data_IF_664108272844
#
_entry.id   IF_664108272844
#
_cell.length_a   1.000
_cell.length_b   1.000
_cell.length_c   1.000
_cell.angle_alpha   90.00
_cell.angle_beta   90.00
_cell.angle_gamma   90.00
#
_symmetry.space_group_name_H-M   'P 1'
#
loop_
_entity.id
_entity.type
_entity.pdbx_description
1 polymer ?
#
# COMPACT_ATOMS: atom_id res chain seq x y z
N UNK A 1 -38.88 19.00 -15.00
CA UNK A 1 -38.91 17.81 -14.11
C UNK A 1 -37.32 17.00 -14.30
N UNK A 2 -36.62 17.35 -13.41
CA UNK A 2 -35.47 16.43 -13.29
C UNK A 2 -35.73 14.84 -13.42
N UNK A 3 -34.73 14.27 -14.58
CA UNK A 3 -35.10 12.76 -14.39
C UNK A 3 -33.48 12.49 -14.32
N UNK A 4 -33.08 11.54 -13.22
CA UNK A 4 -32.01 10.56 -12.35
C UNK A 4 -32.08 9.58 -13.53
N UNK A 5 -31.29 9.09 -14.43
CA UNK A 5 -31.12 7.79 -15.02
C UNK A 5 -29.51 7.07 -14.84
N UNK A 6 -29.85 6.08 -13.48
CA UNK A 6 -28.89 5.16 -13.38
C UNK A 6 -28.47 3.91 -14.70
N UNK A 7 -26.98 3.91 -14.36
CA UNK A 7 -26.74 2.63 -15.37
C UNK A 7 -26.10 1.68 -14.11
N UNK A 8 -26.66 0.90 -14.12
CA UNK A 8 -26.46 -0.24 -12.77
C UNK A 8 -25.03 -1.20 -13.35
N UNK A 9 -25.48 -1.85 -14.60
CA UNK A 9 -24.28 -2.10 -14.89
C UNK A 9 -23.40 -1.39 -15.25
N UNK A 10 -22.92 -0.45 -15.65
CA UNK A 10 -21.93 0.05 -15.55
C UNK A 10 -21.49 0.71 -14.09
N UNK A 11 -21.93 0.65 -13.34
CA UNK A 11 -21.82 0.58 -11.73
C UNK A 11 -20.95 -0.46 -10.92
N UNK A 12 -21.55 -1.59 -11.67
CA UNK A 12 -21.22 -2.85 -11.16
C UNK A 12 -20.00 -3.21 -11.67
N UNK A 13 -19.76 -2.96 -13.18
CA UNK A 13 -18.60 -2.74 -14.18
C UNK A 13 -17.49 -2.01 -13.01
N UNK A 14 -17.40 -0.71 -12.58
CA UNK A 14 -16.57 -0.15 -11.90
C UNK A 14 -16.14 -0.53 -10.70
N UNK A 15 -17.58 -0.88 -10.35
CA UNK A 15 -16.90 -1.60 -8.71
C UNK A 15 -16.16 -2.87 -8.90
N UNK A 16 -15.84 -3.80 -9.63
CA UNK A 16 -15.57 -4.80 -9.87
C UNK A 16 -13.89 -4.31 -10.97
N UNK A 17 -13.94 -3.67 -11.13
CA UNK A 17 -12.40 -2.99 -11.66
C UNK A 17 -12.37 -1.83 -10.31
N UNK A 18 -12.25 -1.79 -9.50
CA UNK A 18 -11.82 -1.13 -8.12
C UNK A 18 -12.08 -2.22 -7.28
N UNK A 19 -12.66 -3.11 -7.19
CA UNK A 19 -12.05 -4.47 -6.43
C UNK A 19 -11.02 -5.18 -6.89
N UNK A 20 -10.62 -5.42 -8.13
CA UNK A 20 -9.28 -5.62 -8.99
C UNK A 20 -8.30 -4.59 -8.32
N UNK A 21 -8.09 -3.69 -8.63
CA UNK A 21 -7.36 -2.59 -8.11
C UNK A 21 -7.10 -2.49 -6.81
N UNK A 22 -7.94 -2.67 -5.47
CA UNK A 22 -7.61 -2.90 -4.47
C UNK A 22 -6.69 -4.09 -3.97
N UNK A 23 -7.05 -5.08 -5.08
CA UNK A 23 -6.29 -6.55 -4.72
C UNK A 23 -5.11 -6.30 -4.96
N UNK A 24 -4.81 -5.72 -6.18
CA UNK A 24 -3.35 -5.54 -6.38
C UNK A 24 -2.57 -5.03 -5.90
N UNK A 25 -3.57 -4.09 -5.12
CA UNK A 25 -2.58 -3.02 -4.21
C UNK A 25 -2.57 -3.78 -2.69
N UNK A 26 -3.20 -4.58 -2.13
CA UNK A 26 -2.95 -5.38 -0.98
C UNK A 26 -1.58 -6.13 -1.23
N UNK A 27 -1.97 -7.07 -2.30
CA UNK A 27 -0.44 -8.13 -2.63
C UNK A 27 0.67 -7.65 -2.69
N UNK A 28 0.41 -5.86 -3.77
CA UNK A 28 1.87 -5.09 -3.25
C UNK A 28 2.05 -4.51 -2.13
N UNK A 29 1.27 -4.19 -1.41
CA UNK A 29 1.92 -4.03 0.22
C UNK A 29 2.40 -4.97 1.15
N UNK A 30 1.72 -6.30 0.98
CA UNK A 30 2.23 -7.24 1.56
C UNK A 30 3.73 -7.91 0.95
N UNK A 31 3.88 -7.28 -0.27
CA UNK A 31 4.96 -8.47 -0.85
C UNK A 31 6.00 -7.11 0.14
N UNK A 32 5.19 -5.89 0.27
CA UNK A 32 6.66 -4.50 0.18
C UNK A 32 6.47 -4.40 1.84
N UNK A 33 6.14 -5.31 2.54
CA UNK A 33 5.71 -5.39 4.38
C UNK A 33 7.24 -5.74 5.03
N UNK A 34 7.73 -7.14 4.33
CA UNK A 34 8.86 -7.35 5.19
C UNK A 34 10.03 -6.74 5.04
N UNK A 35 10.62 -6.46 3.40
CA UNK A 35 11.29 -5.48 2.77
C UNK A 35 11.44 -4.06 3.17
N UNK A 36 10.49 -3.25 3.64
CA UNK A 36 10.65 -2.21 4.24
C UNK A 36 10.27 -1.83 5.45
N UNK A 37 9.78 -2.86 6.50
CA UNK A 37 9.66 -2.82 8.18
C UNK A 37 10.97 -3.11 8.20
N UNK A 38 11.95 -4.66 7.60
CA UNK A 38 12.66 -5.03 8.65
C UNK A 38 14.67 -4.71 7.96
N UNK A 39 14.50 -3.70 7.31
CA UNK A 39 15.72 -2.68 7.13
C UNK A 39 17.08 -3.56 8.01
N UNK A 40 18.24 -3.62 7.42
CA UNK A 40 19.15 -4.35 8.16
C UNK A 40 20.42 -2.81 8.06
N UNK A 41 20.91 -2.40 9.27
CA UNK A 41 22.17 -1.43 8.88
C UNK A 41 23.11 -1.76 7.64
N UNK A 42 23.68 -0.66 6.80
CA UNK A 42 24.31 -0.94 6.21
C UNK A 42 25.60 -1.20 6.63
N UNK A 43 26.30 -1.20 7.30
CA UNK A 43 27.47 -0.78 8.94
C UNK A 43 26.69 -1.10 10.55
N UNK A 44 27.58 -1.56 10.89
CA UNK A 44 27.93 -1.50 12.55
C UNK A 44 28.43 -0.40 12.62
N UNK A 45 27.73 0.99 12.42
CA UNK A 45 27.83 1.98 13.04
C UNK A 45 26.52 2.93 13.66
N UNK A 46 26.76 3.40 14.59
CA UNK A 46 25.83 4.26 14.89
C UNK A 46 24.95 4.94 14.00
N UNK A 47 25.69 5.23 13.17
CA UNK A 47 24.50 6.58 11.88
C UNK A 47 23.66 5.39 11.22
N UNK A 48 23.99 4.13 10.75
CA UNK A 48 23.72 3.02 10.11
C UNK A 48 22.74 2.52 10.86
N UNK A 49 22.56 2.27 12.04
CA UNK A 49 21.87 1.73 12.50
C UNK A 49 20.34 2.46 12.83
N UNK A 50 21.00 4.24 12.78
CA UNK A 50 20.00 5.30 12.94
C UNK A 50 19.50 5.49 12.30
N UNK A 51 19.53 5.13 10.76
CA UNK A 51 18.98 5.60 9.42
C UNK A 51 17.89 4.24 9.13
N UNK A 52 18.48 3.05 9.42
CA UNK A 52 17.80 1.61 9.56
C UNK A 52 16.49 1.86 10.55
N UNK A 53 16.87 1.87 11.71
CA UNK A 53 15.71 2.16 12.58
C UNK A 53 14.89 3.38 12.14
N UNK A 54 15.07 4.16 11.57
CA UNK A 54 14.21 5.57 11.20
C UNK A 54 13.27 5.25 9.87
N UNK A 55 14.10 4.15 8.65
CA UNK A 55 13.11 3.86 7.89
C UNK A 55 12.20 2.50 8.07
N UNK A 56 12.81 1.78 8.75
CA UNK A 56 11.93 0.32 9.54
C UNK A 56 10.73 1.40 10.02
N UNK A 57 10.71 2.01 11.06
CA UNK A 57 9.78 2.92 11.85
C UNK A 57 8.79 3.66 10.64
N UNK A 58 9.38 4.33 9.42
CA UNK A 58 8.64 5.01 8.31
C UNK A 58 7.75 3.90 7.78
N UNK A 59 8.20 2.33 7.38
CA UNK A 59 7.66 1.47 6.67
C UNK A 59 6.68 0.96 7.60
N UNK A 60 6.86 0.84 9.26
CA UNK A 60 5.53 0.21 9.91
C UNK A 60 4.83 1.46 10.34
N UNK A 61 4.85 2.62 9.59
CA UNK A 61 3.62 3.49 10.13
C UNK A 61 2.99 3.92 8.83
N UNK A 62 3.35 3.46 7.74
CA UNK A 62 3.07 3.35 6.49
C UNK A 62 2.19 2.16 6.19
N UNK A 63 1.97 0.43 6.59
CA UNK A 63 1.24 0.10 6.95
C UNK A 63 -0.08 -0.19 7.87
#
# INVERSE_FOLDING_TARGET
>A
MSFVIAAPEALVAVASDLAGIGSALAEANAAALAPTTALLAAGADEVSAAIAALFGAHGQAYQ
#
